data_IF_390453682854
#
_entry.id   IF_390453682854
#
_cell.length_a   1.000
_cell.length_b   1.000
_cell.length_c   1.000
_cell.angle_alpha   90.00
_cell.angle_beta   90.00
_cell.angle_gamma   90.00
#
_symmetry.space_group_name_H-M   'P 1'
#
loop_
_entity.id
_entity.type
_entity.pdbx_description
1 polymer ?
#
# COMPACT_ATOMS: atom_id res chain seq x y z
N UNK A 1 -4.44 -17.52 -14.32
CA UNK A 1 -4.18 -16.42 -13.48
C UNK A 1 -2.61 -15.83 -13.76
N UNK A 2 -1.87 -16.31 -13.81
CA UNK A 2 -0.11 -15.87 -14.25
C UNK A 2 -0.13 -14.98 -15.38
N UNK A 3 -0.47 -15.55 -16.82
CA UNK A 3 -0.41 -14.94 -17.76
C UNK A 3 -0.81 -13.67 -17.70
N UNK A 4 -2.14 -13.23 -16.68
CA UNK A 4 -3.06 -12.07 -16.48
C UNK A 4 -2.16 -11.54 -16.06
N UNK A 5 -1.56 -11.84 -14.71
CA UNK A 5 -0.55 -11.22 -13.90
C UNK A 5 0.63 -10.52 -14.50
N UNK A 6 0.92 -11.24 -15.44
CA UNK A 6 2.48 -11.12 -16.10
C UNK A 6 1.76 -9.51 -17.19
N UNK A 7 0.97 -10.10 -18.21
CA UNK A 7 0.45 -8.50 -18.79
C UNK A 7 0.27 -8.12 -18.04
N UNK A 8 -0.27 -7.65 -17.18
CA UNK A 8 -0.91 -5.88 -16.10
C UNK A 8 0.66 -5.51 -15.82
N UNK A 9 1.65 -6.86 -15.50
CA UNK A 9 2.79 -6.42 -15.15
C UNK A 9 3.58 -5.19 -16.09
N UNK A 10 3.41 -6.35 -17.08
CA UNK A 10 4.36 -5.70 -18.11
C UNK A 10 3.87 -4.22 -19.20
N UNK A 11 2.39 -3.64 -18.80
CA UNK A 11 0.91 -3.17 -19.04
C UNK A 11 1.91 -1.60 -18.99
N UNK A 12 2.68 -0.46 -19.86
CA UNK A 12 2.72 0.58 -19.37
C UNK A 12 1.54 1.85 -18.91
N UNK A 13 0.44 1.23 -19.97
CA UNK A 13 -0.46 2.45 -19.60
C UNK A 13 -1.20 2.32 -19.03
N UNK A 14 -1.50 3.05 -18.08
CA UNK A 14 -2.25 3.06 -16.69
C UNK A 14 -3.48 2.72 -16.72
N UNK A 15 -4.28 3.02 -17.43
CA UNK A 15 -5.94 2.85 -17.30
C UNK A 15 -5.96 1.23 -17.66
N UNK A 16 -5.36 0.94 -19.00
CA UNK A 16 -4.75 -0.37 -19.51
C UNK A 16 -4.52 -1.39 -18.65
N UNK A 17 -3.82 -1.27 -17.56
CA UNK A 17 -2.63 -1.95 -16.23
C UNK A 17 -3.96 -2.10 -15.00
N UNK A 18 -4.56 -0.77 -14.84
CA UNK A 18 -5.60 -0.55 -13.64
C UNK A 18 -7.08 -1.42 -14.26
N UNK A 19 -7.21 -1.92 -15.33
CA UNK A 19 -8.23 -2.89 -16.10
C UNK A 19 -8.16 -4.17 -15.82
N UNK A 20 -7.18 -4.77 -16.23
CA UNK A 20 -5.89 -5.49 -15.80
C UNK A 20 -5.56 -6.31 -14.41
N UNK A 21 -5.49 -5.68 -13.79
CA UNK A 21 -5.24 -5.65 -12.31
C UNK A 21 -6.73 -5.84 -11.42
N UNK A 22 -7.61 -5.12 -12.14
CA UNK A 22 -9.08 -5.46 -11.96
C UNK A 22 -9.51 -6.57 -11.55
N UNK A 23 -8.90 -7.16 -13.20
CA UNK A 23 -9.78 -8.69 -13.03
C UNK A 23 -9.49 -9.16 -12.79
N UNK A 24 -8.24 -9.55 -12.44
CA UNK A 24 -7.35 -10.06 -11.81
C UNK A 24 -7.77 -10.42 -10.27
N UNK A 25 -8.06 -9.21 -9.80
CA UNK A 25 -8.65 -9.34 -8.39
C UNK A 25 -10.25 -9.66 -8.15
N UNK A 26 -11.11 -9.29 -9.08
CA UNK A 26 -12.68 -9.96 -9.31
C UNK A 26 -12.73 -11.51 -9.19
N UNK A 27 -11.60 -12.17 -10.13
CA UNK A 27 -11.41 -13.78 -10.01
C UNK A 27 -10.44 -13.92 -8.44
N UNK A 28 -9.56 -13.22 -7.75
CA UNK A 28 -9.33 -13.49 -6.63
C UNK A 28 -10.52 -13.53 -5.68
N UNK A 29 -10.86 -12.83 -5.84
CA UNK A 29 -12.52 -12.84 -4.65
C UNK A 29 -13.34 -13.72 -4.61
N UNK A 30 -13.95 -14.49 -5.89
CA UNK A 30 -14.62 -15.61 -6.21
C UNK A 30 -13.97 -16.53 -6.00
N UNK A 31 -12.52 -17.11 -6.23
CA UNK A 31 -11.93 -18.42 -6.79
C UNK A 31 -11.22 -18.90 -5.22
N UNK A 32 -10.61 -17.90 -4.29
CA UNK A 32 -9.95 -17.90 -3.22
C UNK A 32 -10.98 -17.42 -1.90
N UNK A 33 -10.19 -18.56 -1.06
CA UNK A 33 -11.41 -18.54 0.98
C UNK A 33 -10.94 -17.03 1.65
N UNK A 34 -10.73 -15.93 1.09
CA UNK A 34 -9.89 -14.81 1.39
C UNK A 34 -11.22 -14.20 1.55
N UNK A 35 -11.62 -13.82 2.59
CA UNK A 35 -12.68 -12.67 2.88
C UNK A 35 -12.08 -11.03 3.17
N UNK A 36 -11.97 -10.38 2.99
CA UNK A 36 -10.78 -9.00 2.66
C UNK A 36 -11.98 -8.45 4.43
N UNK A 37 -11.18 -8.22 5.38
CA UNK A 37 -12.40 -7.52 6.55
C UNK A 37 -11.84 -6.25 6.63
N UNK A 38 -10.62 -5.91 6.57
CA UNK A 38 -10.36 -4.52 6.88
C UNK A 38 -8.75 -3.73 6.15
N UNK A 39 -8.38 -3.00 6.21
CA UNK A 39 -6.72 -2.69 6.37
C UNK A 39 -6.99 -2.37 7.17
N UNK A 40 -5.38 -2.30 8.04
CA UNK A 40 -4.66 -1.70 9.38
C UNK A 40 -4.67 -0.35 9.47
N UNK A 41 -5.33 0.82 10.57
CA UNK A 41 -5.09 1.70 10.79
C UNK A 41 -3.88 2.01 11.30
N UNK A 42 -3.13 3.03 10.84
CA UNK A 42 -1.58 2.92 11.61
C UNK A 42 -1.58 4.30 12.54
N UNK A 43 -1.15 4.04 13.82
CA UNK A 43 -1.17 5.35 14.84
C UNK A 43 0.02 5.11 14.99
N UNK A 44 0.94 6.36 15.43
CA UNK A 44 2.00 6.59 16.46
C UNK A 44 2.02 7.02 17.36
N UNK A 45 2.58 6.99 18.46
CA UNK A 45 2.77 7.48 19.71
C UNK A 45 4.14 8.45 19.27
N UNK A 46 4.01 9.82 19.60
CA UNK A 46 5.46 10.41 19.73
C UNK A 46 5.91 10.99 20.76
N UNK A 47 7.22 11.21 21.26
CA UNK A 47 7.42 12.43 22.40
C UNK A 47 6.59 13.84 21.63
N UNK A 48 6.89 15.01 22.66
CA UNK A 48 6.50 15.94 22.48
C UNK A 48 7.14 17.12 21.74
N UNK A 49 8.28 16.76 22.21
CA UNK A 49 9.40 17.64 21.34
C UNK A 49 10.33 16.82 20.19
N UNK A 50 9.77 15.36 19.91
CA UNK A 50 9.93 15.24 18.27
C UNK A 50 9.10 15.89 16.94
N UNK A 51 9.40 16.78 16.63
CA UNK A 51 9.25 17.31 15.19
C UNK A 51 9.58 17.09 14.25
N UNK A 52 8.65 17.14 12.85
CA UNK A 52 8.40 16.77 11.55
C UNK A 52 8.26 15.50 11.63
N UNK A 53 8.05 14.69 12.09
CA UNK A 53 7.28 13.50 12.28
C UNK A 53 6.08 13.65 11.45
N UNK A 54 6.13 12.37 10.24
CA UNK A 54 5.04 12.29 9.12
C UNK A 54 4.43 10.75 9.29
N UNK A 55 3.55 10.24 9.77
CA UNK A 55 3.12 8.81 9.58
C UNK A 55 2.60 8.93 7.84
N UNK A 56 3.42 7.88 7.32
CA UNK A 56 3.64 6.96 5.79
C UNK A 56 2.65 5.96 5.78
N UNK A 57 1.99 5.83 5.14
CA UNK A 57 1.11 4.98 4.72
C UNK A 57 1.52 3.56 4.36
N UNK A 58 3.10 3.77 4.24
CA UNK A 58 3.49 2.51 3.82
C UNK A 58 4.41 1.15 4.90
N UNK A 59 4.05 2.29 6.27
CA UNK A 59 4.29 1.90 7.65
C UNK A 59 5.58 1.73 7.75
N UNK A 60 6.34 1.96 6.87
CA UNK A 60 8.20 1.98 7.13
C UNK A 60 8.78 3.47 7.68
N UNK A 61 10.23 3.53 8.58
CA UNK A 61 10.70 4.12 8.58
C UNK A 61 11.85 5.29 8.52
N UNK A 62 11.20 5.29 6.92
CA UNK A 62 11.40 6.49 6.45
C UNK A 62 11.10 7.75 6.81
N UNK A 63 9.94 7.82 7.68
CA UNK A 63 9.90 9.13 8.18
C UNK A 63 10.98 9.80 8.97
N UNK A 64 11.47 8.38 10.15
CA UNK A 64 12.72 8.71 10.24
C UNK A 64 13.40 9.73 10.46
N UNK A 65 13.80 10.05 8.92
CA UNK A 65 14.82 10.63 8.39
C UNK A 65 14.99 12.37 8.71
N UNK A 66 13.42 12.62 8.96
CA UNK A 66 13.25 13.89 8.99
C UNK A 66 13.38 14.18 10.09
N UNK A 67 12.88 13.65 10.89
CA UNK A 67 12.75 13.83 12.46
C UNK A 67 13.94 14.49 12.89
N UNK A 68 13.58 15.29 14.07
CA UNK A 68 14.55 15.95 14.92
C UNK A 68 13.85 16.12 16.25
N UNK A 69 14.74 16.76 17.16
CA UNK A 69 14.43 16.99 18.77
C UNK A 69 14.30 18.68 18.36
N UNK A 70 13.20 19.11 19.24
CA UNK A 70 12.81 20.63 19.88
C UNK A 70 14.32 20.94 20.43
N UNK A 71 15.26 21.87 20.00
CA UNK A 71 16.00 22.64 20.71
C UNK A 71 15.42 23.56 22.10
#
# INVERSE_FOLDING_TARGET
>A
MDRLLDLARATLEREKRRALYGRVQEILAEELPYIFLWHEVRSAALKADLRDFRLLPAGDFTALREVHWAR
#
